data_IF_398229849856
#
_entry.id   IF_398229849856
#
_cell.length_a   1.000
_cell.length_b   1.000
_cell.length_c   1.000
_cell.angle_alpha   90.00
_cell.angle_beta   90.00
_cell.angle_gamma   90.00
#
_symmetry.space_group_name_H-M   'P 1'
#
loop_
_entity.id
_entity.type
_entity.pdbx_description
1 polymer ?
#
# COMPACT_ATOMS: atom_id res chain seq x y z
N UNK A 1 26.95 52.49 -5.25
CA UNK A 1 27.39 51.53 -6.11
C UNK A 1 25.99 49.98 -5.65
N UNK A 2 24.80 50.36 -6.72
CA UNK A 2 23.44 49.62 -6.02
C UNK A 2 23.99 48.27 -6.84
N UNK A 3 23.65 47.33 -6.89
CA UNK A 3 23.52 45.52 -7.00
C UNK A 3 21.66 44.83 -7.34
N UNK A 4 21.30 44.99 -8.02
CA UNK A 4 19.60 44.79 -8.55
C UNK A 4 19.64 43.45 -8.78
N UNK A 5 18.70 43.00 -8.24
CA UNK A 5 18.12 41.64 -7.89
C UNK A 5 16.79 41.48 -8.77
N UNK A 6 17.84 39.66 -9.69
CA UNK A 6 17.06 38.84 -10.67
C UNK A 6 15.70 38.32 -10.14
N UNK A 7 14.97 38.52 -11.41
CA UNK A 7 13.83 38.18 -11.36
C UNK A 7 13.41 36.90 -11.72
N UNK A 8 12.84 35.97 -10.46
CA UNK A 8 11.85 34.58 -11.03
C UNK A 8 10.89 34.88 -12.07
N UNK A 9 11.23 33.83 -13.14
CA UNK A 9 10.33 33.52 -14.09
C UNK A 9 9.05 32.66 -14.12
N UNK A 10 8.03 32.77 -14.47
CA UNK A 10 6.74 31.74 -13.64
C UNK A 10 6.43 31.00 -15.07
N UNK A 11 6.40 29.74 -15.06
CA UNK A 11 6.10 29.16 -16.00
C UNK A 11 4.49 29.22 -16.24
N UNK A 12 3.71 29.40 -17.33
CA UNK A 12 2.20 29.25 -17.43
C UNK A 12 1.52 28.00 -18.10
N UNK A 13 0.46 27.79 -17.85
CA UNK A 13 -0.44 26.87 -17.53
C UNK A 13 -0.55 26.39 -19.34
N UNK A 14 -1.05 25.22 -18.51
CA UNK A 14 -1.62 24.10 -20.09
C UNK A 14 -3.24 24.25 -19.53
N UNK A 15 -3.98 24.53 -20.24
CA UNK A 15 -5.55 24.26 -20.15
C UNK A 15 -5.43 22.79 -21.07
N UNK A 16 -5.83 22.06 -20.50
CA UNK A 16 -6.91 20.58 -21.47
C UNK A 16 -8.00 21.06 -21.50
N UNK A 17 -8.22 21.06 -22.32
CA UNK A 17 -9.72 21.17 -23.17
C UNK A 17 -10.07 19.58 -23.45
N UNK A 18 -11.83 19.77 -22.71
CA UNK A 18 -12.78 18.99 -22.83
C UNK A 18 -13.36 18.89 -24.08
N UNK A 19 -12.79 17.71 -24.32
CA UNK A 19 -13.63 17.07 -25.80
C UNK A 19 -14.89 16.29 -25.47
N UNK A 20 -16.16 17.26 -25.63
CA UNK A 20 -17.45 16.36 -25.60
C UNK A 20 -17.96 15.55 -27.10
N UNK A 21 -18.25 14.53 -27.32
CA UNK A 21 -18.92 14.11 -28.19
C UNK A 21 -20.07 13.54 -28.10
N UNK A 22 -21.09 14.40 -28.36
CA UNK A 22 -22.70 13.90 -28.77
C UNK A 22 -22.97 13.33 -29.71
N UNK A 23 -23.83 11.94 -29.47
CA UNK A 23 -23.87 11.31 -31.17
C UNK A 23 -25.47 10.51 -30.61
N UNK A 24 -26.14 11.81 -31.00
CA UNK A 24 -27.80 10.92 -30.78
C UNK A 24 -27.80 10.17 -32.72
N UNK A 25 -28.57 9.50 -32.30
CA UNK A 25 -29.15 8.87 -33.79
C UNK A 25 -30.45 8.19 -33.22
N UNK A 26 -31.22 8.97 -34.23
CA UNK A 26 -32.44 8.51 -34.78
C UNK A 26 -32.71 7.82 -35.46
N UNK A 27 -33.05 6.59 -35.96
CA UNK A 27 -33.60 5.92 -36.02
C UNK A 27 -35.13 5.36 -36.44
N UNK A 28 -36.10 5.82 -37.16
CA UNK A 28 -37.42 5.63 -37.12
C UNK A 28 -37.27 4.60 -38.88
N UNK A 29 -38.28 3.70 -38.42
CA UNK A 29 -38.32 2.39 -39.50
C UNK A 29 -39.57 1.75 -39.27
N UNK A 30 -41.03 1.94 -39.47
CA UNK A 30 -42.01 1.01 -39.27
C UNK A 30 -42.17 -0.36 -40.01
N UNK A 31 -43.24 -0.89 -39.90
CA UNK A 31 -43.22 -2.13 -40.60
C UNK A 31 -43.71 -3.16 -39.69
N UNK A 32 -45.15 -3.38 -39.82
CA UNK A 32 -46.44 -4.51 -39.66
C UNK A 32 -45.84 -5.22 -40.60
N UNK A 33 -45.61 -6.63 -39.96
CA UNK A 33 -46.87 -7.34 -40.64
C UNK A 33 -46.56 -8.85 -40.20
N UNK A 34 -47.55 -9.49 -39.78
CA UNK A 34 -47.77 -10.82 -38.48
C UNK A 34 -47.33 -12.08 -40.00
N UNK A 35 -46.79 -12.92 -39.46
CA UNK A 35 -46.81 -14.69 -39.24
C UNK A 35 -47.18 -15.42 -38.31
N UNK A 36 -47.88 -16.15 -38.36
CA UNK A 36 -48.82 -17.19 -37.54
C UNK A 36 -47.06 -18.30 -38.11
N UNK A 37 -46.76 -19.11 -37.35
CA UNK A 37 -46.25 -20.52 -37.90
C UNK A 37 -45.47 -21.46 -36.78
N UNK A 38 -47.57 -21.87 -36.01
CA UNK A 38 -46.92 -23.38 -35.23
C UNK A 38 -46.18 -24.44 -35.56
N UNK A 39 -44.88 -25.21 -35.02
CA UNK A 39 -44.14 -26.24 -35.37
C UNK A 39 -42.99 -26.12 -34.00
N UNK A 40 -43.39 -27.23 -33.28
CA UNK A 40 -42.63 -27.55 -32.44
C UNK A 40 -41.25 -27.77 -32.58
N UNK A 41 -40.23 -27.64 -32.08
CA UNK A 41 -39.09 -28.30 -31.97
C UNK A 41 -38.10 -28.06 -30.48
N UNK A 42 -38.27 -29.25 -30.29
CA UNK A 42 -36.97 -29.85 -28.94
C UNK A 42 -36.37 -28.31 -27.91
N UNK A 43 -36.68 -28.46 -26.70
CA UNK A 43 -36.72 -28.89 -25.35
C UNK A 43 -34.78 -29.48 -25.42
N UNK A 44 -34.05 -28.44 -25.98
CA UNK A 44 -33.02 -29.44 -25.26
C UNK A 44 -31.86 -28.02 -25.11
N UNK A 45 -31.85 -26.87 -24.76
CA UNK A 45 -30.75 -25.97 -24.55
C UNK A 45 -31.03 -25.57 -23.12
N UNK A 46 -31.67 -25.94 -22.21
CA UNK A 46 -31.61 -25.72 -20.97
C UNK A 46 -30.71 -26.17 -20.23
N UNK A 47 -30.14 -27.57 -20.22
CA UNK A 47 -29.68 -28.23 -19.46
C UNK A 47 -27.45 -28.16 -19.78
N UNK A 48 -27.21 -27.70 -20.55
CA UNK A 48 -25.66 -26.67 -20.87
C UNK A 48 -25.69 -25.48 -20.18
N UNK A 49 -26.50 -24.77 -20.03
CA UNK A 49 -25.96 -23.57 -19.64
C UNK A 49 -25.69 -23.81 -18.26
N UNK A 50 -26.74 -24.85 -17.53
CA UNK A 50 -26.34 -25.00 -15.83
C UNK A 50 -25.00 -25.33 -15.37
N UNK A 51 -24.16 -26.28 -16.48
CA UNK A 51 -22.73 -26.74 -16.27
C UNK A 51 -21.68 -26.03 -16.17
N UNK A 52 -21.85 -25.07 -16.91
CA UNK A 52 -20.87 -23.82 -17.49
C UNK A 52 -21.34 -22.80 -16.43
N UNK A 53 -21.93 -22.78 -15.96
CA UNK A 53 -22.08 -21.52 -14.59
C UNK A 53 -21.62 -22.01 -13.12
N UNK A 54 -21.48 -23.33 -13.03
CA UNK A 54 -20.85 -24.28 -12.03
C UNK A 54 -19.26 -24.24 -12.10
N UNK A 55 -18.64 -24.48 -13.38
CA UNK A 55 -17.45 -24.61 -13.65
C UNK A 55 -16.44 -23.12 -13.19
N UNK A 56 -17.23 -21.55 -13.83
CA UNK A 56 -16.59 -20.40 -13.47
C UNK A 56 -16.96 -20.21 -12.41
N UNK A 57 -18.39 -20.81 -11.46
CA UNK A 57 -17.80 -20.53 -9.74
C UNK A 57 -16.93 -21.25 -9.16
N UNK A 58 -16.71 -22.35 -9.34
CA UNK A 58 -15.86 -23.34 -8.84
C UNK A 58 -14.35 -22.48 -9.29
N UNK A 59 -14.17 -22.09 -10.26
CA UNK A 59 -12.76 -21.37 -10.74
C UNK A 59 -12.54 -20.18 -9.91
N UNK A 60 -13.57 -19.14 -10.17
CA UNK A 60 -13.61 -18.46 -9.23
C UNK A 60 -13.27 -18.83 -7.84
N UNK A 61 -14.33 -19.16 -7.04
CA UNK A 61 -13.75 -19.67 -6.09
C UNK A 61 -12.19 -20.02 -5.63
N UNK A 62 -12.08 -20.70 -6.41
CA UNK A 62 -10.50 -21.55 -6.28
C UNK A 62 -9.66 -20.42 -6.62
N UNK A 63 -9.55 -19.60 -7.56
CA UNK A 63 -8.89 -18.61 -7.33
C UNK A 63 -8.18 -17.48 -6.53
N UNK A 64 -9.77 -17.25 -6.04
CA UNK A 64 -9.92 -16.31 -4.49
C UNK A 64 -9.21 -17.20 -3.33
N UNK A 65 -9.42 -18.39 -3.33
CA UNK A 65 -8.56 -19.22 -2.25
C UNK A 65 -7.37 -19.12 -2.58
N UNK A 66 -6.64 -19.32 -3.36
CA UNK A 66 -5.27 -19.73 -3.89
C UNK A 66 -4.61 -17.77 -3.64
N UNK A 67 -5.46 -16.74 -4.03
CA UNK A 67 -4.74 -15.24 -3.87
C UNK A 67 -4.73 -14.82 -1.95
N UNK A 68 -6.47 -15.86 -1.43
CA UNK A 68 -5.84 -15.11 0.42
C UNK A 68 -4.54 -16.18 0.71
N UNK A 69 -4.40 -17.17 0.25
CA UNK A 69 -3.22 -17.77 0.60
C UNK A 69 -1.85 -17.21 0.54
N UNK A 70 -1.48 -16.21 -0.77
CA UNK A 70 -0.70 -15.75 -0.82
C UNK A 70 -0.52 -14.52 -0.07
N UNK A 71 -1.86 -13.18 0.23
CA UNK A 71 -1.88 -12.38 1.31
C UNK A 71 -1.60 -12.70 2.35
N UNK A 72 -2.32 -13.80 3.12
CA UNK A 72 -2.21 -14.52 4.94
C UNK A 72 -0.79 -14.45 4.70
N UNK A 73 -0.64 -14.41 6.26
CA UNK A 73 0.60 -14.24 6.65
C UNK A 73 1.81 -13.26 5.74
N UNK A 74 1.59 -12.89 4.59
CA UNK A 74 2.01 -11.60 4.68
C UNK A 74 2.52 -10.34 5.70
N UNK A 75 3.77 -10.21 5.90
CA UNK A 75 4.49 -8.93 6.82
C UNK A 75 3.70 -7.80 6.49
N UNK A 76 3.24 -6.83 7.54
CA UNK A 76 2.82 -5.43 7.34
C UNK A 76 4.00 -4.55 7.86
N UNK A 77 4.38 -4.25 6.95
CA UNK A 77 5.93 -3.32 7.57
C UNK A 77 5.89 -1.47 6.93
N UNK A 78 6.58 -0.89 7.56
CA UNK A 78 6.06 0.86 7.33
C UNK A 78 7.73 0.77 7.24
N UNK A 79 7.80 1.75 6.87
CA UNK A 79 9.58 2.49 6.91
C UNK A 79 9.80 3.12 7.91
N UNK A 80 11.13 2.90 8.33
CA UNK A 80 11.81 2.95 9.12
C UNK A 80 12.49 4.77 9.19
N UNK A 81 12.59 5.35 9.28
CA UNK A 81 13.16 6.51 9.62
C UNK A 81 12.99 7.29 8.15
N UNK A 82 13.96 6.58 7.25
CA UNK A 82 13.94 7.14 5.73
C UNK A 82 14.18 6.00 4.88
N UNK A 83 13.93 6.42 3.61
CA UNK A 83 14.43 5.31 2.56
C UNK A 83 15.39 4.38 2.36
N UNK A 84 16.39 4.78 2.72
CA UNK A 84 18.25 4.59 2.39
C UNK A 84 18.49 4.13 3.44
N UNK A 85 19.34 3.24 3.42
CA UNK A 85 20.14 2.38 4.11
C UNK A 85 21.57 2.34 3.79
N UNK A 86 22.59 2.53 4.68
CA UNK A 86 22.29 2.81 6.06
C UNK A 86 21.89 4.27 6.48
N UNK A 87 21.05 4.56 7.68
CA UNK A 87 20.43 5.56 7.89
C UNK A 87 21.45 6.52 8.64
N UNK A 88 21.48 7.58 7.97
CA UNK A 88 21.93 8.82 8.21
C UNK A 88 21.70 10.11 8.16
N UNK A 89 22.18 10.50 9.06
CA UNK A 89 21.88 12.27 8.92
C UNK A 89 22.19 13.20 10.48
N UNK A 90 21.81 14.59 10.55
CA UNK A 90 21.97 15.35 11.57
C UNK A 90 21.54 14.26 12.95
N UNK A 91 22.56 14.83 13.71
CA UNK A 91 22.05 14.43 15.19
C UNK A 91 21.30 14.84 16.05
N UNK A 92 20.77 16.12 15.58
CA UNK A 92 19.41 16.87 16.10
C UNK A 92 18.37 16.14 15.26
N UNK A 93 18.12 15.68 13.88
CA UNK A 93 17.13 15.19 13.06
C UNK A 93 16.89 13.73 13.89
N UNK A 94 18.11 13.44 14.02
CA UNK A 94 17.94 11.54 14.66
C UNK A 94 17.58 11.68 16.20
N UNK A 95 17.50 12.96 17.05
CA UNK A 95 17.63 13.18 18.46
C UNK A 95 15.54 13.76 18.44
N UNK A 96 14.82 13.37 17.39
CA UNK A 96 13.22 13.81 17.37
C UNK A 96 12.54 12.47 18.35
N UNK A 97 11.31 13.10 19.14
CA UNK A 97 10.78 12.37 20.15
C UNK A 97 10.18 11.18 19.40
N UNK A 98 10.13 10.76 18.02
CA UNK A 98 9.57 9.35 17.52
C UNK A 98 11.00 8.28 17.11
N UNK A 99 12.13 9.03 16.64
CA UNK A 99 13.46 8.45 17.02
C UNK A 99 13.70 7.80 18.79
N UNK A 100 13.26 8.86 19.72
CA UNK A 100 13.55 8.25 20.75
C UNK A 100 12.91 7.09 21.50
N UNK A 101 11.59 7.31 20.99
CA UNK A 101 10.43 5.80 21.45
C UNK A 101 11.23 4.32 20.69
N UNK A 102 11.61 4.56 19.07
CA UNK A 102 12.24 3.55 18.50
C UNK A 102 13.50 3.20 19.67
N UNK A 103 13.96 3.79 20.23
CA UNK A 103 15.81 3.63 20.75
C UNK A 103 15.14 3.17 22.53
N UNK A 104 13.75 3.97 22.98
CA UNK A 104 13.18 3.15 24.12
C UNK A 104 12.42 2.06 24.37
N UNK A 105 11.88 1.62 22.71
CA UNK A 105 11.62 0.13 22.97
C UNK A 105 12.98 -0.54 22.54
N UNK A 106 14.09 -0.23 22.27
CA UNK A 106 15.46 -1.19 21.96
C UNK A 106 15.58 -1.48 20.45
N UNK A 107 14.61 -0.60 19.86
CA UNK A 107 14.69 -1.07 18.21
C UNK A 107 15.92 -1.17 17.97
N UNK A 108 16.03 0.82 17.75
CA UNK A 108 17.25 0.86 17.44
C UNK A 108 18.73 1.74 18.82
N UNK A 109 19.18 1.84 17.49
CA UNK A 109 20.71 2.88 18.57
C UNK A 109 21.04 3.71 17.70
N UNK A 110 21.25 5.09 18.86
CA UNK A 110 21.92 6.28 17.84
C UNK A 110 23.89 5.94 18.00
N UNK A 111 24.10 6.06 16.60
CA UNK A 111 26.31 6.01 16.46
C UNK A 111 26.45 7.16 16.08
N UNK A 112 27.13 7.83 17.05
CA UNK A 112 27.99 9.10 16.53
C UNK A 112 28.89 9.02 15.66
N UNK A 113 28.94 9.84 14.35
CA UNK A 113 29.31 9.75 13.44
C UNK A 113 30.28 10.72 13.40
N UNK A 114 31.55 10.61 13.94
CA UNK A 114 32.74 10.94 13.05
C UNK A 114 33.41 11.61 11.67
N UNK A 115 32.85 12.41 11.72
CA UNK A 115 32.76 13.24 10.19
C UNK A 115 33.61 14.76 10.30
N UNK A 116 34.86 14.73 10.23
CA UNK A 116 35.79 15.84 10.76
C UNK A 116 35.41 17.03 9.15
N UNK A 117 34.63 16.97 8.09
CA UNK A 117 34.67 17.67 7.23
C UNK A 117 33.32 18.11 7.34
N UNK A 118 32.51 17.65 8.21
CA UNK A 118 30.93 18.36 8.49
C UNK A 118 30.90 18.97 9.60
N UNK A 119 30.70 20.06 9.90
CA UNK A 119 30.48 21.70 10.95
C UNK A 119 29.44 20.66 12.18
N UNK A 120 28.38 20.27 10.98
CA UNK A 120 27.01 19.67 11.80
C UNK A 120 27.27 18.38 12.56
N UNK A 121 27.29 18.07 14.14
CA UNK A 121 26.86 16.56 14.40
C UNK A 121 26.04 15.67 13.60
N UNK A 122 26.78 14.98 12.93
CA UNK A 122 25.95 13.39 12.17
C UNK A 122 25.92 12.31 13.49
N UNK A 123 25.05 11.56 13.15
CA UNK A 123 24.79 10.68 13.44
C UNK A 123 24.39 8.97 12.94
N UNK A 124 24.18 8.14 12.95
CA UNK A 124 23.73 6.56 12.42
C UNK A 124 22.83 6.51 13.10
N UNK A 125 21.83 5.60 12.66
CA UNK A 125 20.94 4.26 13.16
C UNK A 125 21.45 3.53 12.84
N UNK A 126 22.06 2.83 13.87
CA UNK A 126 21.98 0.90 14.03
C UNK A 126 20.88 0.36 14.40
N UNK A 127 20.57 -0.44 13.99
CA UNK A 127 19.55 -1.67 14.60
C UNK A 127 19.96 -2.72 15.35
N UNK A 128 19.19 -2.67 16.44
CA UNK A 128 19.50 -3.59 17.79
C UNK A 128 18.88 -5.11 17.61
N UNK A 129 19.38 -5.70 18.43
CA UNK A 129 19.15 -7.67 17.76
C UNK A 129 17.86 -7.64 18.21
N UNK A 130 17.08 -7.09 18.79
CA UNK A 130 15.57 -6.92 19.15
C UNK A 130 15.05 -6.35 17.81
N UNK A 131 16.25 -5.39 17.08
CA UNK A 131 14.65 -4.46 15.95
C UNK A 131 15.14 -5.65 14.10
N UNK A 132 16.26 -6.27 14.65
CA UNK A 132 16.88 -7.04 13.66
C UNK A 132 15.80 -8.01 13.10
N UNK A 133 15.22 -8.48 14.34
CA UNK A 133 13.81 -9.96 14.39
C UNK A 133 12.82 -9.36 13.39
N UNK A 134 12.52 -8.03 13.65
CA UNK A 134 11.42 -7.34 13.01
C UNK A 134 11.40 -6.61 11.82
N UNK A 135 13.01 -5.95 11.35
CA UNK A 135 13.38 -5.47 10.38
C UNK A 135 13.22 -5.95 9.29
N UNK A 136 13.04 -5.39 8.07
CA UNK A 136 12.68 -5.73 6.46
C UNK A 136 13.76 -5.18 5.68
N UNK A 137 14.84 -5.26 4.81
CA UNK A 137 15.41 -4.29 3.97
C UNK A 137 14.45 -4.89 2.54
N UNK A 138 13.73 -3.81 1.95
CA UNK A 138 13.29 -3.92 1.48
C UNK A 138 13.80 -3.46 -0.33
N UNK A 139 13.32 -3.95 -1.35
CA UNK A 139 14.00 -3.41 -2.35
C UNK A 139 13.17 -3.88 -3.80
N UNK A 140 12.66 -2.65 -4.30
CA UNK A 140 11.94 -1.60 -5.69
C UNK A 140 12.15 -2.89 -6.80
N UNK A 141 13.18 -3.25 -6.78
CA UNK A 141 13.95 -3.72 -7.81
C UNK A 141 15.83 -4.52 -7.50
N UNK A 142 15.88 -5.55 -8.16
CA UNK A 142 17.51 -5.32 -7.70
C UNK A 142 18.66 -4.29 -7.44
N UNK A 143 18.24 -3.57 -8.87
CA UNK A 143 19.62 -2.10 -8.92
C UNK A 143 18.94 -1.14 -7.54
N UNK A 144 17.48 -1.57 -6.84
CA UNK A 144 17.45 -0.42 -5.97
C UNK A 144 18.15 -0.40 -4.63
N UNK A 145 18.59 0.78 -3.76
CA UNK A 145 18.76 0.67 -2.84
C UNK A 145 17.73 0.27 -1.67
N UNK A 146 18.13 -0.95 -1.13
CA UNK A 146 17.41 -1.25 0.05
C UNK A 146 16.76 -0.16 1.17
N UNK A 147 15.48 -0.25 0.94
CA UNK A 147 14.79 0.74 1.99
C UNK A 147 14.55 -0.05 3.38
N UNK A 148 15.09 0.20 4.21
CA UNK A 148 14.94 -0.05 5.59
C UNK A 148 13.04 -0.01 6.36
N UNK A 149 12.43 -1.44 6.89
CA UNK A 149 11.19 -1.22 6.92
C UNK A 149 10.92 -2.00 8.41
N UNK A 150 10.23 -1.09 9.49
CA UNK A 150 10.16 -2.50 10.36
C UNK A 150 9.03 -2.89 10.56
N UNK A 151 8.81 -3.97 10.77
CA UNK A 151 7.65 -4.89 10.34
C UNK A 151 6.23 -5.18 11.75
N UNK A 152 5.46 -4.91 11.90
CA UNK A 152 4.91 -4.58 12.98
C UNK A 152 3.56 -5.79 13.23
N UNK A 153 3.56 -7.25 11.90
CA UNK A 153 2.80 -7.69 12.34
C UNK A 153 2.46 -8.59 11.08
N UNK A 154 1.66 -9.62 10.78
CA UNK A 154 1.15 -10.38 9.75
C UNK A 154 -0.38 -10.01 9.35
N UNK A 155 -0.59 -10.33 8.09
CA UNK A 155 -2.07 -10.07 7.93
C UNK A 155 -2.48 -11.46 7.69
N UNK A 156 -3.41 -11.58 8.23
CA UNK A 156 -5.22 -12.32 8.28
C UNK A 156 -6.26 -11.91 7.78
N UNK A 157 -6.00 -12.16 6.37
CA UNK A 157 -7.59 -11.83 5.82
C UNK A 157 -9.17 -12.32 6.43
N UNK A 158 -10.05 -11.74 6.44
CA UNK A 158 -10.88 -11.72 7.26
C UNK A 158 -12.25 -11.90 5.94
N UNK A 159 -11.92 -11.30 5.11
CA UNK A 159 -13.20 -11.21 3.56
C UNK A 159 -12.18 -11.20 2.32
N UNK A 160 -12.74 -12.12 1.46
CA UNK A 160 -12.06 -12.12 0.10
C UNK A 160 -13.13 -11.51 -0.70
N UNK A 161 -13.29 -10.83 -1.85
CA UNK A 161 -14.46 -10.82 -3.29
C UNK A 161 -13.26 -10.03 -4.06
N UNK A 162 -14.14 -10.88 -5.55
CA UNK A 162 -14.11 -10.23 -6.73
C UNK A 162 -15.03 -9.68 -7.31
N UNK A 163 -15.19 -8.43 -7.54
CA UNK A 163 -16.64 -8.64 -8.71
C UNK A 163 -16.22 -8.21 -10.31
N UNK A 164 -16.65 -9.29 -10.77
CA UNK A 164 -16.11 -9.49 -12.53
C UNK A 164 -14.42 -8.98 -12.81
N UNK A 165 -14.09 -8.52 -13.55
CA UNK A 165 -13.08 -7.94 -13.83
C UNK A 165 -12.29 -7.12 -13.01
N UNK A 166 -12.57 -6.20 -12.20
CA UNK A 166 -12.30 -5.60 -11.07
C UNK A 166 -11.22 -6.07 -10.49
N UNK A 167 -10.50 -4.79 -9.80
CA UNK A 167 -9.67 -5.54 -8.26
C UNK A 167 -10.64 -6.56 -7.08
N UNK A 168 -9.83 -7.37 -6.42
CA UNK A 168 -10.20 -7.60 -5.30
C UNK A 168 -9.82 -7.01 -3.98
N UNK A 169 -10.96 -6.73 -3.69
CA UNK A 169 -11.42 -6.30 -2.49
C UNK A 169 -11.33 -7.62 -1.30
N UNK A 170 -10.86 -6.88 0.14
CA UNK A 170 -10.16 -7.46 0.92
C UNK A 170 -10.38 -7.05 2.13
N UNK A 171 -10.51 -7.69 2.83
CA UNK A 171 -10.40 -6.98 4.66
C UNK A 171 -9.30 -7.88 5.33
N UNK A 172 -8.73 -7.46 6.57
CA UNK A 172 -7.73 -7.94 6.86
C UNK A 172 -8.01 -7.70 8.74
N UNK A 173 -7.00 -8.50 9.57
CA UNK A 173 -6.41 -7.95 10.75
C UNK A 173 -5.06 -7.86 10.40
N UNK A 174 -4.40 -7.19 11.53
CA UNK A 174 -3.03 -7.24 11.85
C UNK A 174 -3.01 -8.36 13.10
N UNK A 175 -1.92 -9.35 12.74
CA UNK A 175 -1.89 -10.54 14.02
C UNK A 175 -0.51 -10.78 14.09
N UNK A 176 0.12 -11.56 14.83
CA UNK A 176 1.32 -11.60 15.46
C UNK A 176 2.37 -10.23 15.43
N UNK A 177 1.73 -9.15 16.21
CA UNK A 177 2.31 -7.60 16.30
C UNK A 177 3.50 -8.62 18.04
N UNK A 178 4.77 -7.80 17.23
CA UNK A 178 5.50 -8.12 18.29
C UNK A 178 5.24 -7.17 19.68
N UNK A 179 5.95 -6.98 20.69
CA UNK A 179 5.99 -6.46 22.36
C UNK A 179 5.84 -5.00 22.08
N UNK A 180 6.46 -4.87 21.48
CA UNK A 180 6.76 -3.31 20.95
C UNK A 180 5.79 -2.38 21.02
N UNK A 181 5.21 -2.94 19.33
CA UNK A 181 3.96 -2.07 19.24
C UNK A 181 2.80 -2.36 19.82
N UNK A 182 3.03 -2.60 21.43
CA UNK A 182 1.92 -2.08 22.60
C UNK A 182 2.37 -1.13 23.33
N UNK A 183 3.34 -0.87 23.31
CA UNK A 183 4.27 -0.37 24.58
C UNK A 183 3.22 1.27 24.31
N UNK A 184 3.59 1.77 25.25
CA UNK A 184 2.55 3.59 25.40
C UNK A 184 3.11 4.73 24.58
N UNK A 185 4.80 4.69 24.59
CA UNK A 185 5.08 5.49 24.23
C UNK A 185 5.64 5.02 22.45
N UNK A 186 5.64 4.15 22.02
CA UNK A 186 5.11 3.67 20.51
C UNK A 186 3.86 4.01 20.30
N UNK A 187 3.16 3.93 21.04
CA UNK A 187 1.58 4.41 20.28
C UNK A 187 1.48 5.62 20.34
N UNK A 188 1.83 6.57 21.32
CA UNK A 188 1.61 7.83 21.42
C UNK A 188 2.99 8.43 20.36
N UNK A 189 3.69 8.03 20.04
CA UNK A 189 4.69 8.62 19.21
C UNK A 189 4.09 8.54 17.30
N UNK A 190 3.77 7.39 17.60
CA UNK A 190 3.27 6.69 15.89
C UNK A 190 2.03 6.28 16.32
N UNK A 191 0.68 6.84 16.07
CA UNK A 191 -1.07 6.63 16.18
C UNK A 191 -0.85 6.12 15.34
N UNK A 192 -0.26 6.09 14.52
CA UNK A 192 -0.48 4.97 12.86
C UNK A 192 -0.57 2.90 13.42
N UNK A 193 0.02 3.18 14.32
CA UNK A 193 0.27 1.49 14.64
C UNK A 193 -0.99 0.90 15.61
N UNK A 194 -1.49 2.39 16.54
CA UNK A 194 -2.91 1.84 16.82
C UNK A 194 -4.12 1.51 15.87
N UNK A 195 -4.10 2.57 15.21
CA UNK A 195 -5.09 2.50 14.15
C UNK A 195 -4.81 1.50 13.07
N UNK A 196 -3.70 0.67 12.80
CA UNK A 196 -3.68 -0.17 11.92
C UNK A 196 -3.79 -1.83 12.68
N UNK A 197 -3.38 -2.00 14.08
CA UNK A 197 -3.36 -3.13 14.94
C UNK A 197 -4.85 -3.52 15.61
N UNK A 198 -5.80 -2.04 15.97
CA UNK A 198 -6.83 -2.35 16.86
C UNK A 198 -8.20 -2.29 15.84
N UNK A 199 -7.62 -2.24 14.69
CA UNK A 199 -9.05 -2.20 13.98
C UNK A 199 -8.72 -3.45 12.57
N UNK A 200 -9.95 -3.54 11.89
CA UNK A 200 -10.30 -4.42 10.71
C UNK A 200 -9.81 -3.32 9.65
N UNK A 201 -8.56 -3.85 8.43
CA UNK A 201 -8.12 -2.78 7.43
C UNK A 201 -8.94 -3.69 6.24
N UNK A 202 -9.33 -2.64 5.68
CA UNK A 202 -9.82 -2.84 4.19
C UNK A 202 -8.94 -2.34 3.27
N UNK A 203 -8.49 -3.12 1.94
CA UNK A 203 -7.53 -2.78 0.74
C UNK A 203 -8.16 -3.45 -0.52
N UNK A 204 -7.67 -2.77 -1.55
CA UNK A 204 -8.08 -3.13 -3.12
C UNK A 204 -6.98 -3.77 -4.03
N UNK A 205 -6.87 -4.19 -4.30
CA UNK A 205 -5.58 -5.68 -5.42
C UNK A 205 -6.34 -5.78 -6.45
N UNK A 206 -4.92 -5.04 -7.30
CA UNK A 206 -5.18 -5.50 -8.79
C UNK A 206 -4.45 -6.58 -8.78
N UNK A 207 -4.92 -7.38 -9.50
CA UNK A 207 -4.57 -9.09 -9.86
C UNK A 207 -4.99 -9.07 -11.16
N UNK A 208 -4.10 -9.96 -12.40
CA UNK A 208 -3.78 -10.62 -13.64
C UNK A 208 -4.27 -12.12 -13.40
N UNK A 209 -4.88 -12.60 -13.90
CA UNK A 209 -5.17 -13.92 -14.61
C UNK A 209 -4.09 -14.32 -15.33
N UNK A 210 -3.30 -15.81 -14.79
CA UNK A 210 -2.24 -16.07 -15.81
C UNK A 210 -2.43 -17.54 -15.37
N UNK A 211 -2.72 -18.48 -16.59
CA UNK A 211 -3.08 -20.21 -16.44
C UNK A 211 -3.74 -20.63 -15.21
N UNK A 212 -4.81 -19.64 -15.52
CA UNK A 212 -6.37 -20.14 -14.44
C UNK A 212 -5.96 -19.61 -12.96
N UNK A 213 -4.73 -19.00 -12.50
CA UNK A 213 -4.97 -18.39 -11.37
C UNK A 213 -4.58 -17.08 -10.89
N UNK A 214 -5.27 -16.29 -9.84
CA UNK A 214 -5.33 -15.29 -10.15
C UNK A 214 -3.45 -14.88 -9.27
N UNK A 215 -2.81 -13.79 -10.09
CA UNK A 215 -1.89 -13.61 -9.71
C UNK A 215 -1.20 -12.15 -9.68
N UNK A 216 -0.99 -11.33 -8.94
CA UNK A 216 -0.07 -10.04 -8.35
C UNK A 216 0.42 -9.63 -8.74
N UNK A 217 0.54 -8.55 -9.85
CA UNK A 217 1.53 -7.92 -11.04
C UNK A 217 2.66 -7.25 -9.69
N UNK A 218 4.04 -7.43 -9.73
CA UNK A 218 5.02 -7.00 -8.84
C UNK A 218 5.09 -7.86 -7.93
N UNK A 219 4.27 -8.84 -7.08
CA UNK A 219 3.63 -9.91 -6.13
C UNK A 219 3.13 -8.79 -5.01
N UNK A 220 2.79 -9.68 -3.82
CA UNK A 220 2.16 -9.55 -2.38
C UNK A 220 3.41 -8.06 -1.76
N UNK A 221 4.84 -8.45 -2.08
CA UNK A 221 5.26 -7.69 -1.06
C UNK A 221 5.18 -6.45 -2.13
N UNK A 222 4.98 -5.64 -3.09
CA UNK A 222 5.11 -4.76 -3.55
C UNK A 222 3.99 -4.09 -3.24
N UNK A 223 2.81 -4.80 -3.39
CA UNK A 223 1.49 -4.26 -2.96
C UNK A 223 1.28 -4.26 -1.59
N UNK A 224 1.35 -4.78 -0.44
CA UNK A 224 1.82 -4.24 0.59
C UNK A 224 2.45 -2.84 0.82
N UNK A 225 3.69 -2.61 -0.02
CA UNK A 225 4.09 -1.28 0.63
C UNK A 225 3.43 -0.26 -0.39
N UNK A 226 3.02 -0.60 -1.31
CA UNK A 226 1.57 0.35 -1.79
C UNK A 226 0.63 0.66 -1.10
N UNK A 227 -0.16 -0.16 0.16
CA UNK A 227 -1.25 -0.22 0.96
C UNK A 227 -0.65 0.84 2.05
N UNK A 228 0.34 0.72 2.39
CA UNK A 228 0.68 0.91 3.55
C UNK A 228 0.83 2.92 3.42
N UNK A 229 1.50 2.81 2.03
CA UNK A 229 1.72 4.19 1.48
C UNK A 229 2.78 4.96 1.80
N UNK A 230 2.49 6.09 2.35
CA UNK A 230 3.16 7.15 2.81
C UNK A 230 3.81 6.95 4.68
N UNK A 231 3.27 5.96 4.92
CA UNK A 231 2.82 5.70 6.83
C UNK A 231 4.43 5.17 6.56
N UNK A 232 5.04 5.72 8.26
CA UNK A 232 6.31 5.18 8.60
C UNK A 232 6.80 5.80 9.89
N UNK A 233 7.90 4.91 10.52
CA UNK A 233 8.59 5.08 11.34
C UNK A 233 9.67 6.90 12.04
N UNK A 234 9.10 7.76 11.03
CA UNK A 234 9.79 8.94 10.46
C UNK A 234 10.16 9.49 12.07
N UNK A 235 11.32 10.35 11.63
CA UNK A 235 11.53 11.07 12.92
C UNK A 235 10.42 12.35 12.50
N UNK A 236 10.16 12.14 14.38
CA UNK A 236 9.04 13.52 14.37
C UNK A 236 8.75 14.10 15.43
N UNK A 237 8.30 15.04 15.90
CA UNK A 237 7.17 15.97 14.94
C UNK A 237 8.13 16.16 13.77
N UNK A 238 7.37 16.32 12.69
CA UNK A 238 7.86 17.36 12.08
C UNK A 238 8.20 18.72 11.89
N UNK A 239 9.14 19.32 11.55
CA UNK A 239 9.03 21.13 11.45
C UNK A 239 7.58 21.66 11.08
N UNK A 240 7.01 22.36 11.93
CA UNK A 240 6.03 22.98 11.90
C UNK A 240 4.55 22.28 11.88
N UNK A 241 4.57 21.21 12.55
CA UNK A 241 3.26 20.06 12.74
C UNK A 241 2.27 20.65 13.75
N UNK A 242 1.23 21.36 13.22
CA UNK A 242 -0.05 21.87 14.12
C UNK A 242 -0.50 20.66 15.30
N UNK A 243 -0.96 21.24 16.37
CA UNK A 243 -1.54 20.39 17.57
C UNK A 243 -2.16 19.19 17.14
N UNK A 244 -3.31 19.54 16.06
CA UNK A 244 -4.03 18.32 15.28
C UNK A 244 -3.42 17.26 14.46
N UNK A 245 -2.10 17.64 13.91
CA UNK A 245 -1.88 17.18 12.75
C UNK A 245 -0.85 16.02 13.47
N UNK A 246 -1.45 14.64 12.67
CA UNK A 246 -0.44 13.45 12.71
C UNK A 246 1.13 13.60 12.70
N UNK A 247 1.58 14.22 13.90
CA UNK A 247 3.11 14.19 14.15
C UNK A 247 4.84 13.26 12.97
N UNK A 248 3.89 12.54 12.48
CA UNK A 248 4.76 11.58 11.67
C UNK A 248 4.34 11.01 10.59
N UNK A 249 3.85 12.31 9.89
CA UNK A 249 3.03 11.84 8.49
C UNK A 249 3.70 11.87 7.09
#
# INVERSE_FOLDING_TARGET
>A
MGAEPARAARPRGARLSRGGLSGAGRSRGGGRSGAKLSGAALAGAGLLAMLAACDGSRAQTSGLADLRAQIDGSRVCALLIGPQWPIEGSAAMLAQPGVDALVAAGLVRRDPVNDRANVTPQARIAVTPLGERDLRLFRLSADSPPAPQLCLGKKQVTAIERNGDGPVRYRYRIVEAPDWTRRPDIRAAYPFVARLLDREQRAELGVIEKDGRLEVPGGIDQANVAEIGNTGFYPCPYEGAGPDDDPCR
#
